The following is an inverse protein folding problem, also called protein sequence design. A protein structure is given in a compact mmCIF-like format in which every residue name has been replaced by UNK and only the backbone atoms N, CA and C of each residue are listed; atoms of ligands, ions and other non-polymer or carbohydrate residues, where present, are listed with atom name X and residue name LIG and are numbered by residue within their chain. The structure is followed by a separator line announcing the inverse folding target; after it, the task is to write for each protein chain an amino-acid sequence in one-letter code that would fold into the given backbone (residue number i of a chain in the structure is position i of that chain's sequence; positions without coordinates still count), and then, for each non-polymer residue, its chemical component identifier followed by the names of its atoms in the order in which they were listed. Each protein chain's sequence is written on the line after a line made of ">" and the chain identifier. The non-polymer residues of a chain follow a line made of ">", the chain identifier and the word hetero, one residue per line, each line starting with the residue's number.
data_IF_272125271719
#
_entry.id   IF_272125271719
#
_cell.length_a   1.000
_cell.length_b   1.000
_cell.length_c   1.000
_cell.angle_alpha   90.00
_cell.angle_beta   90.00
_cell.angle_gamma   90.00
#
_symmetry.space_group_name_H-M   'P 1'
#
loop_
_entity.id
_entity.type
_entity.pdbx_description
1 polymer ?
#
# COMPACT_ATOMS: atom_id res chain seq x y z
N UNK A 1 14.11 -29.10 -8.28
CA UNK A 1 12.30 -29.34 -8.81
C UNK A 1 11.59 -28.33 -8.34
N UNK A 2 11.34 -27.40 -9.35
CA UNK A 2 9.64 -26.66 -9.22
C UNK A 2 8.69 -27.61 -9.15
N UNK A 3 8.06 -27.16 -7.60
CA UNK A 3 6.80 -27.93 -7.44
C UNK A 3 5.79 -28.13 -8.45
N UNK A 4 5.44 -29.23 -8.33
CA UNK A 4 4.52 -29.62 -9.42
C UNK A 4 3.41 -29.02 -9.52
N UNK A 5 2.89 -28.41 -8.16
CA UNK A 5 2.00 -27.46 -7.84
C UNK A 5 2.02 -25.99 -8.48
N UNK A 6 3.01 -25.45 -9.04
CA UNK A 6 3.38 -24.58 -10.22
C UNK A 6 3.19 -24.36 -11.24
N UNK A 7 2.92 -25.42 -12.05
CA UNK A 7 2.86 -26.25 -13.64
C UNK A 7 0.83 -26.64 -13.50
N UNK A 8 0.37 -25.68 -14.04
CA UNK A 8 -1.32 -25.31 -13.98
C UNK A 8 -1.21 -26.88 -14.68
N UNK A 9 -2.26 -27.77 -14.58
CA UNK A 9 -3.12 -28.82 -15.15
C UNK A 9 -3.38 -27.99 -16.35
N UNK A 10 -3.43 -28.54 -17.27
CA UNK A 10 -4.33 -27.97 -18.78
C UNK A 10 -6.01 -27.56 -18.60
N UNK A 11 -6.80 -27.98 -17.42
CA UNK A 11 -7.69 -27.38 -17.37
C UNK A 11 -7.70 -25.89 -16.91
N UNK A 12 -6.55 -25.76 -15.52
CA UNK A 12 -6.11 -24.39 -15.18
C UNK A 12 -5.76 -23.62 -16.39
N UNK A 13 -5.20 -23.88 -16.89
CA UNK A 13 -4.87 -23.03 -18.25
C UNK A 13 -6.48 -22.83 -18.93
N UNK A 14 -7.03 -23.36 -19.38
CA UNK A 14 -7.75 -22.80 -20.23
C UNK A 14 -9.10 -22.17 -19.42
N UNK A 15 -9.21 -22.57 -18.25
CA UNK A 15 -9.91 -21.83 -17.05
C UNK A 15 -9.31 -20.49 -17.09
N UNK A 16 -8.66 -19.93 -16.64
CA UNK A 16 -7.32 -18.93 -16.21
C UNK A 16 -7.08 -17.89 -17.49
N UNK A 17 -6.70 -18.66 -18.91
CA UNK A 17 -6.90 -17.58 -20.07
C UNK A 17 -8.00 -16.47 -19.72
N UNK A 18 -7.36 -15.11 -20.77
CA UNK A 18 -6.10 -15.60 -21.59
C UNK A 18 -5.03 -15.04 -20.51
N UNK A 19 -5.04 -15.79 -19.39
CA UNK A 19 -3.60 -15.12 -18.52
C UNK A 19 -2.87 -16.21 -18.52
N UNK A 20 -1.34 -16.13 -18.68
CA UNK A 20 -0.79 -17.19 -17.68
C UNK A 20 0.43 -16.37 -16.54
N UNK A 21 0.30 -17.46 -15.68
CA UNK A 21 1.11 -17.61 -14.45
C UNK A 21 3.14 -17.19 -15.16
N UNK A 22 3.44 -16.50 -14.74
CA UNK A 22 4.91 -16.28 -14.53
C UNK A 22 5.68 -17.09 -13.37
N UNK A 23 5.45 -16.24 -12.07
CA UNK A 23 6.05 -16.46 -11.00
C UNK A 23 5.36 -16.39 -9.90
N UNK A 24 5.36 -16.63 -8.38
CA UNK A 24 4.59 -16.78 -7.48
C UNK A 24 5.94 -15.29 -6.85
N UNK A 25 4.71 -14.13 -6.33
CA UNK A 25 5.36 -12.95 -5.55
C UNK A 25 4.94 -13.61 -4.02
N UNK A 26 3.75 -13.91 -3.65
CA UNK A 26 4.20 -14.14 -2.39
C UNK A 26 3.03 -15.34 -2.18
N UNK A 27 3.07 -15.86 -1.00
CA UNK A 27 2.35 -17.06 -0.70
C UNK A 27 1.53 -17.19 0.73
N UNK A 28 0.44 -17.69 1.27
CA UNK A 28 0.05 -18.18 2.87
C UNK A 28 -1.14 -18.83 2.65
N UNK A 29 -1.56 -19.32 3.66
CA UNK A 29 -2.83 -20.47 3.82
C UNK A 29 -4.14 -19.76 3.23
N UNK A 30 -4.21 -18.52 3.60
CA UNK A 30 -5.17 -17.63 2.87
C UNK A 30 -5.53 -17.85 1.10
N UNK A 31 -4.32 -17.94 0.33
CA UNK A 31 -4.24 -17.82 -1.29
C UNK A 31 -2.83 -17.53 -1.74
N UNK A 32 -2.57 -17.10 -2.64
CA UNK A 32 -1.10 -16.75 -3.14
C UNK A 32 -1.46 -15.50 -4.36
N UNK A 33 -0.28 -14.87 -4.13
CA UNK A 33 -0.67 -13.56 -5.07
C UNK A 33 1.13 -13.65 -6.35
N UNK A 34 0.64 -13.89 -7.30
CA UNK A 34 1.26 -14.43 -8.57
C UNK A 34 1.40 -13.30 -9.85
N UNK A 35 2.81 -13.37 -10.31
CA UNK A 35 2.87 -12.32 -11.22
C UNK A 35 2.60 -12.79 -12.64
N UNK A 36 1.96 -12.42 -13.86
CA UNK A 36 1.33 -12.97 -14.83
C UNK A 36 1.79 -12.25 -16.20
N UNK A 37 0.94 -12.64 -17.44
CA UNK A 37 0.51 -12.14 -18.91
C UNK A 37 -0.60 -12.32 -19.14
N UNK A 38 -1.16 -11.54 -20.09
CA UNK A 38 -2.10 -11.07 -20.58
C UNK A 38 -1.45 -11.96 -22.01
N UNK A 39 -1.85 -13.03 -22.42
CA UNK A 39 -1.57 -13.58 -24.05
C UNK A 39 -1.91 -12.73 -25.12
N UNK A 40 -3.73 -12.19 -25.25
CA UNK A 40 -3.59 -11.44 -26.04
C UNK A 40 -3.13 -10.00 -25.86
N UNK A 41 -2.51 -9.55 -25.08
CA UNK A 41 -1.82 -8.08 -24.87
C UNK A 41 -0.58 -8.10 -24.90
N UNK A 42 -0.31 -8.78 -24.00
CA UNK A 42 0.79 -9.09 -23.47
C UNK A 42 1.41 -8.15 -22.26
N UNK A 43 0.40 -7.55 -21.77
CA UNK A 43 0.52 -6.59 -20.88
C UNK A 43 0.66 -7.95 -19.54
N UNK A 44 1.51 -7.13 -18.73
CA UNK A 44 1.93 -7.77 -17.46
C UNK A 44 0.77 -8.17 -16.32
N UNK A 45 0.38 -8.41 -15.52
CA UNK A 45 -0.70 -8.73 -14.36
C UNK A 45 -0.25 -9.03 -13.06
N UNK A 46 -0.77 -8.81 -12.27
CA UNK A 46 -1.29 -10.00 -10.78
C UNK A 46 -2.26 -10.36 -10.61
N UNK A 47 -2.11 -11.45 -10.52
CA UNK A 47 -3.20 -12.60 -10.02
C UNK A 47 -3.30 -12.72 -8.26
N UNK A 48 -4.53 -11.97 -7.67
CA UNK A 48 -4.74 -12.61 -6.25
C UNK A 48 -5.09 -13.66 -6.41
N UNK A 49 -4.95 -14.75 -5.61
CA UNK A 49 -5.70 -16.14 -5.27
C UNK A 49 -6.40 -15.97 -3.50
N UNK A 50 -7.94 -16.37 -3.64
CA UNK A 50 -8.48 -16.36 -2.32
C UNK A 50 -8.96 -18.26 -2.47
N UNK A 51 -8.47 -18.82 -1.55
CA UNK A 51 -8.70 -20.23 -1.17
C UNK A 51 -10.13 -20.30 -0.58
N UNK A 52 -11.19 -20.76 -0.48
CA UNK A 52 -12.17 -21.14 -0.21
C UNK A 52 -11.87 -21.65 1.32
N UNK A 53 -12.92 -21.18 2.49
CA UNK A 53 -12.57 -21.61 3.68
C UNK A 53 -11.17 -21.71 3.99
N UNK A 54 -10.34 -20.42 3.95
CA UNK A 54 -9.50 -20.65 4.47
C UNK A 54 -9.04 -18.90 4.55
N UNK A 55 -7.81 -18.54 5.85
CA UNK A 55 -7.25 -17.17 5.76
C UNK A 55 -8.53 -15.85 6.59
N UNK A 56 -9.12 -16.69 7.65
CA UNK A 56 -10.57 -16.31 8.43
C UNK A 56 -8.98 -15.25 9.02
N UNK A 57 -9.67 -13.45 9.19
CA UNK A 57 -9.31 -12.60 10.18
C UNK A 57 -10.02 -12.52 11.41
N UNK A 58 -9.74 -11.83 12.37
CA UNK A 58 -10.49 -11.57 13.51
C UNK A 58 -11.63 -11.38 13.36
N UNK A 59 -12.18 -10.88 12.24
CA UNK A 59 -13.58 -10.12 12.11
C UNK A 59 -14.48 -11.38 11.27
N UNK A 60 -13.83 -12.57 11.10
CA UNK A 60 -14.92 -13.81 11.08
C UNK A 60 -14.83 -13.61 9.25
N UNK A 61 -14.15 -12.68 8.31
CA UNK A 61 -14.17 -12.23 7.09
C UNK A 61 -13.21 -13.48 6.69
N UNK A 62 -13.56 -14.62 5.95
CA UNK A 62 -12.71 -15.41 5.09
C UNK A 62 -11.62 -14.86 3.82
N UNK A 63 -10.90 -15.41 3.37
CA UNK A 63 -10.00 -14.96 2.01
C UNK A 63 -10.70 -14.37 0.49
N UNK A 64 -11.73 -15.16 0.52
CA UNK A 64 -13.11 -15.02 -0.41
C UNK A 64 -13.50 -13.62 -0.25
N UNK A 65 -14.31 -13.35 1.01
CA UNK A 65 -14.51 -12.11 0.98
C UNK A 65 -14.00 -10.98 1.07
N UNK A 66 -12.38 -10.92 1.69
CA UNK A 66 -11.63 -10.03 1.48
C UNK A 66 -11.26 -9.53 -0.14
N UNK A 67 -11.06 -11.05 -0.69
CA UNK A 67 -10.72 -10.24 -2.29
C UNK A 67 -11.91 -9.84 -3.19
N UNK A 68 -13.25 -10.58 -2.87
CA UNK A 68 -14.05 -9.76 -3.49
C UNK A 68 -14.35 -8.38 -3.04
N UNK A 69 -14.35 -7.74 -1.69
CA UNK A 69 -14.02 -6.81 -1.24
C UNK A 69 -13.11 -5.52 -1.96
N UNK A 70 -11.71 -5.87 -2.13
CA UNK A 70 -11.03 -5.42 -2.96
C UNK A 70 -11.20 -5.75 -4.33
N UNK A 71 -12.18 -5.95 -5.03
CA UNK A 71 -12.33 -6.19 -6.13
C UNK A 71 -13.51 -5.13 -6.45
N UNK A 72 -14.29 -4.52 -5.39
CA UNK A 72 -15.09 -3.88 -5.25
C UNK A 72 -14.31 -2.18 -5.27
N UNK A 73 -13.52 -2.33 -4.61
CA UNK A 73 -13.02 -1.09 -3.96
C UNK A 73 -11.76 -0.88 -5.22
N UNK A 74 -11.18 -1.90 -6.02
CA UNK A 74 -10.59 -1.65 -6.73
C UNK A 74 -11.78 -0.84 -8.10
N UNK A 75 -12.85 -1.57 -8.82
CA UNK A 75 -13.36 -0.79 -9.65
C UNK A 75 -14.07 0.43 -9.03
N UNK A 76 -14.34 0.59 -7.81
CA UNK A 76 -14.40 2.34 -7.44
C UNK A 76 -13.74 2.99 -7.31
N UNK A 77 -11.98 2.71 -7.93
CA UNK A 77 -11.32 3.63 -7.52
C UNK A 77 -10.66 3.97 -9.08
N UNK A 78 -11.05 2.90 -10.14
CA UNK A 78 -10.87 3.32 -11.34
C UNK A 78 -10.70 4.43 -11.87
N UNK A 79 -9.83 4.92 -12.85
CA UNK A 79 -9.68 6.25 -13.42
C UNK A 79 -8.83 7.70 -12.55
N UNK A 80 -8.69 6.73 -11.07
CA UNK A 80 -7.41 8.16 -10.02
C UNK A 80 -5.82 7.33 -10.98
N UNK A 81 -5.35 8.25 -11.38
CA UNK A 81 -3.62 8.02 -11.43
C UNK A 81 -3.13 7.08 -10.50
N UNK A 82 -2.51 5.79 -10.74
CA UNK A 82 -2.17 5.59 -9.59
C UNK A 82 -2.40 3.94 -8.87
N UNK A 83 -3.79 4.08 -9.62
CA UNK A 83 -4.44 3.29 -9.03
C UNK A 83 -4.15 2.06 -10.30
N UNK A 84 -4.09 0.79 -9.79
CA UNK A 84 -4.02 -0.34 -11.02
C UNK A 84 -4.97 -0.52 -11.67
N UNK A 85 -5.23 -1.17 -13.04
CA UNK A 85 -6.46 -1.34 -13.73
C UNK A 85 -7.11 -2.48 -13.30
N UNK A 86 -8.30 -2.81 -13.15
CA UNK A 86 -8.88 -3.79 -13.24
C UNK A 86 -9.27 -4.62 -14.52
N UNK A 87 -8.79 -5.62 -14.21
CA UNK A 87 -8.99 -6.78 -15.70
C UNK A 87 -9.70 -7.87 -15.18
N UNK A 88 -10.05 -8.57 -14.68
CA UNK A 88 -11.15 -9.77 -14.59
C UNK A 88 -11.15 -9.92 -12.81
N UNK A 89 -12.14 -11.35 -13.06
CA UNK A 89 -12.11 -11.85 -11.62
C UNK A 89 -12.42 -12.88 -11.97
N UNK A 90 -12.22 -14.51 -11.73
CA UNK A 90 -12.36 -16.03 -12.17
C UNK A 90 -12.49 -16.19 -10.90
N UNK A 91 -13.36 -17.88 -11.28
CA UNK A 91 -13.42 -18.91 -9.80
C UNK A 91 -12.25 -20.04 -10.90
N UNK A 92 -11.31 -20.45 -10.36
CA UNK A 92 -10.26 -21.85 -11.12
C UNK A 92 -10.32 -22.83 -10.46
N UNK A 93 -10.59 -23.86 -10.28
CA UNK A 93 -10.48 -25.15 -9.71
C UNK A 93 -11.46 -24.74 -7.66
N UNK A 94 -11.72 -24.02 -8.23
CA UNK A 94 -12.56 -23.66 -6.64
C UNK A 94 -12.22 -22.53 -5.70
N UNK A 95 -11.18 -22.09 -6.74
CA UNK A 95 -10.37 -20.87 -5.83
C UNK A 95 -10.43 -19.70 -6.51
N UNK A 96 -10.83 -18.53 -6.26
CA UNK A 96 -11.25 -17.02 -6.86
C UNK A 96 -9.84 -16.40 -7.06
N UNK A 97 -9.80 -15.79 -8.05
CA UNK A 97 -8.49 -15.05 -8.61
C UNK A 97 -9.09 -13.06 -9.16
N UNK A 98 -8.57 -12.78 -8.26
CA UNK A 98 -8.83 -11.06 -9.07
C UNK A 98 -7.28 -10.51 -9.85
N UNK A 99 -7.41 -10.33 -11.20
CA UNK A 99 -6.53 -10.12 -11.88
C UNK A 99 -6.59 -8.28 -11.71
N UNK A 100 -5.30 -7.78 -12.14
CA UNK A 100 -5.33 -6.58 -11.82
C UNK A 100 -3.98 -6.21 -12.77
N UNK A 101 -3.68 -5.09 -13.26
CA UNK A 101 -2.36 -4.36 -13.56
C UNK A 101 -1.48 -4.67 -12.84
N UNK A 102 -0.07 -5.34 -13.40
CA UNK A 102 1.15 -5.11 -12.43
C UNK A 102 1.84 -3.88 -12.37
N UNK A 103 2.12 -3.53 -11.56
CA UNK A 103 2.79 -2.06 -10.81
C UNK A 103 3.70 -2.63 -10.71
N UNK A 104 4.48 -2.02 -11.74
CA UNK A 104 6.27 -2.40 -12.12
C UNK A 104 6.91 -1.28 -10.62
N UNK A 105 8.01 -2.13 -10.22
CA UNK A 105 8.95 -0.71 -9.48
C UNK A 105 9.27 -2.13 -8.28
N UNK A 106 9.56 -1.73 -6.84
CA UNK A 106 9.78 -1.96 -5.63
C UNK A 106 8.81 -1.17 -4.62
N UNK A 107 8.30 -2.06 -3.28
CA UNK A 107 7.53 -1.24 -2.54
C UNK A 107 8.61 0.05 -2.01
N UNK A 108 7.64 1.27 -1.41
CA UNK A 108 8.37 2.15 -0.83
C UNK A 108 9.43 1.98 -0.16
N UNK A 109 9.09 0.79 1.07
CA UNK A 109 9.65 0.01 1.72
C UNK A 109 11.18 -0.33 1.42
N UNK A 110 10.66 -1.17 -0.05
CA UNK A 110 12.34 -1.54 -0.93
C UNK A 110 13.07 -0.07 -1.10
N UNK A 111 12.31 0.98 -1.69
CA UNK A 111 12.96 2.08 -2.26
C UNK A 111 13.39 2.65 -1.30
N UNK A 112 13.06 2.83 0.11
CA UNK A 112 13.53 3.59 0.65
C UNK A 112 14.82 2.58 1.49
N UNK A 113 15.22 1.56 1.51
CA UNK A 113 15.88 0.69 2.31
C UNK A 113 17.39 0.92 1.14
N UNK A 114 17.02 1.10 -0.19
CA UNK A 114 18.17 0.51 -1.14
C UNK A 114 18.61 2.32 -1.27
N UNK A 115 17.86 3.33 -1.20
CA UNK A 115 18.12 4.97 -1.29
C UNK A 115 18.67 5.07 -0.56
N UNK A 116 18.29 5.09 0.86
CA UNK A 116 18.31 6.45 2.00
C UNK A 116 20.12 6.66 2.40
N UNK A 117 20.18 7.53 2.77
CA UNK A 117 21.11 8.39 2.75
C UNK A 117 22.05 8.13 4.08
N UNK A 118 22.37 6.65 4.57
CA UNK A 118 22.49 6.63 5.95
C UNK A 118 24.09 6.86 6.26
N UNK A 119 25.00 7.20 5.58
CA UNK A 119 26.13 8.07 5.66
C UNK A 119 26.90 8.40 4.79
N UNK A 120 26.48 9.72 3.93
CA UNK A 120 26.78 10.41 2.66
C UNK A 120 26.89 11.58 2.92
N UNK A 121 27.54 12.57 1.98
CA UNK A 121 27.58 14.12 2.38
C UNK A 121 26.43 14.77 2.25
N UNK A 122 26.08 16.20 2.27
CA UNK A 122 25.39 16.75 2.23
C UNK A 122 24.35 16.89 0.58
N UNK A 123 25.54 16.82 -0.66
CA UNK A 123 24.82 16.07 -1.66
C UNK A 123 24.51 14.97 -1.92
N UNK A 124 24.25 13.87 -0.89
CA UNK A 124 23.60 12.53 -1.14
C UNK A 124 22.18 12.81 -0.46
N UNK A 125 22.10 13.87 1.00
CA UNK A 125 20.68 14.26 1.33
C UNK A 125 19.97 15.27 0.44
N UNK A 126 20.28 15.35 0.12
CA UNK A 126 19.66 17.06 -1.34
C UNK A 126 19.23 16.07 -2.50
N UNK A 127 19.71 15.35 -3.07
CA UNK A 127 19.96 14.39 -4.33
C UNK A 127 18.59 13.29 -3.91
N UNK A 128 19.19 13.14 -2.74
CA UNK A 128 17.55 11.51 -2.16
C UNK A 128 16.57 12.36 -1.58
N UNK A 129 16.44 13.61 -1.37
CA UNK A 129 15.65 14.71 -0.64
C UNK A 129 14.68 14.97 -1.90
N UNK A 130 15.05 15.44 -3.13
CA UNK A 130 14.47 15.63 -4.25
C UNK A 130 13.89 14.58 -4.46
N UNK A 131 13.83 13.23 -4.85
CA UNK A 131 13.43 11.99 -5.20
C UNK A 131 12.32 11.48 -4.14
N UNK A 132 12.59 12.04 -3.26
CA UNK A 132 11.69 11.41 -1.88
C UNK A 132 10.17 12.41 -1.85
N UNK A 133 10.94 13.59 -2.39
CA UNK A 133 10.06 14.79 -2.01
C UNK A 133 8.73 14.80 -3.47
N UNK A 134 9.14 13.80 -4.63
CA UNK A 134 8.88 13.77 -5.63
C UNK A 134 7.60 12.59 -5.28
N UNK A 135 8.02 12.00 -4.50
CA UNK A 135 6.99 10.79 -4.28
C UNK A 135 6.14 11.39 -3.23
N UNK A 136 6.67 11.71 -2.19
CA UNK A 136 5.54 12.31 -1.37
C UNK A 136 4.74 12.95 -1.61
N UNK A 137 4.76 13.77 -2.80
CA UNK A 137 3.88 14.72 -3.71
C UNK A 137 2.27 14.20 -4.21
N UNK A 138 3.25 12.76 -4.94
CA UNK A 138 2.24 11.51 -5.76
C UNK A 138 1.48 11.01 -4.51
N UNK A 139 2.09 10.48 -3.44
CA UNK A 139 1.00 9.70 -1.96
C UNK A 139 0.09 11.31 -1.55
N UNK A 140 0.46 11.90 -1.09
CA UNK A 140 -0.56 12.92 -0.91
C UNK A 140 -1.74 13.39 -1.77
N UNK A 141 -1.55 13.51 -3.32
CA UNK A 141 -2.29 13.88 -4.42
C UNK A 141 -3.22 12.48 -4.52
N UNK A 142 -2.77 11.40 -3.85
CA UNK A 142 -3.58 10.07 -4.35
C UNK A 142 -4.57 9.64 -3.09
N UNK A 143 -3.46 9.89 -1.85
CA UNK A 143 -4.83 10.06 -0.57
C UNK A 143 -5.75 11.54 -1.33
N UNK A 144 -5.52 12.24 -1.11
CA UNK A 144 -6.30 13.10 -1.41
C UNK A 144 -8.03 12.81 -2.78
N UNK A 145 -7.07 12.10 -3.90
CA UNK A 145 -8.25 11.69 -4.82
C UNK A 145 -8.76 10.17 -4.16
N UNK A 146 -8.46 9.67 -3.90
CA UNK A 146 -8.78 8.74 -3.19
C UNK A 146 -10.25 8.82 -1.99
N UNK A 147 -10.07 9.52 -1.39
CA UNK A 147 -10.44 10.35 -0.15
C UNK A 147 -11.78 11.25 -0.89
N UNK A 148 -11.55 11.79 -2.03
CA UNK A 148 -12.26 12.02 -2.92
C UNK A 148 -13.54 11.57 -3.23
N UNK A 149 -13.21 10.36 -3.79
CA UNK A 149 -13.92 9.36 -4.34
C UNK A 149 -14.90 8.53 -3.07
N UNK A 150 -15.28 8.98 -1.92
CA UNK A 150 -15.57 8.84 -0.87
C UNK A 150 -14.93 7.38 0.23
N UNK A 151 -13.69 7.06 -0.54
CA UNK A 151 -12.95 5.54 0.52
C UNK A 151 -12.28 5.89 1.22
N UNK A 152 -12.05 5.66 1.92
CA UNK A 152 -10.71 5.30 3.32
C UNK A 152 -9.82 4.35 3.01
N UNK A 153 -8.32 4.23 3.47
CA UNK A 153 -7.87 3.06 2.56
C UNK A 153 -7.65 2.07 4.14
N UNK A 154 -7.49 2.79 5.16
CA UNK A 154 -7.58 1.99 6.48
C UNK A 154 -5.97 1.22 6.69
N UNK A 155 -5.48 0.99 5.74
CA UNK A 155 -4.18 0.55 5.98
C UNK A 155 -2.69 1.06 4.87
N UNK A 156 -2.79 2.08 5.39
CA UNK A 156 -1.73 3.12 4.73
C UNK A 156 -0.57 2.80 5.24
N UNK A 157 0.39 2.30 4.61
CA UNK A 157 2.16 1.98 5.52
C UNK A 157 2.61 1.51 4.05
N UNK A 158 4.33 1.61 3.97
CA UNK A 158 5.13 1.45 3.28
C UNK A 158 4.89 -0.09 2.14
N UNK A 159 4.63 -0.53 2.30
CA UNK A 159 4.46 -2.15 1.72
C UNK A 159 3.48 -1.38 0.54
N UNK A 160 2.34 -1.19 0.92
CA UNK A 160 1.09 -0.89 0.21
C UNK A 160 1.44 0.36 -0.93
N UNK A 161 2.71 0.62 -1.29
CA UNK A 161 2.93 1.91 -2.21
C UNK A 161 4.26 1.31 -2.94
N UNK A 162 4.04 0.88 -4.47
CA UNK A 162 4.85 1.15 -5.22
C UNK A 162 5.75 2.14 -6.12
N UNK A 163 6.85 1.97 -6.20
CA UNK A 163 7.46 3.02 -6.73
C UNK A 163 8.55 2.62 -7.57
N UNK A 164 7.95 3.11 -9.34
CA UNK A 164 8.72 2.37 -9.99
C UNK A 164 10.64 3.15 -10.49
N UNK A 165 10.96 3.09 -11.44
CA UNK A 165 12.21 3.37 -11.94
C UNK A 165 11.57 5.01 -12.28
N UNK A 166 10.97 5.48 -12.52
CA UNK A 166 10.72 7.07 -12.93
C UNK A 166 9.93 7.65 -11.72
N UNK A 167 9.75 7.23 -10.36
CA UNK A 167 9.86 7.36 -9.03
C UNK A 167 7.50 7.58 -9.21
N UNK A 168 7.12 6.85 -10.51
CA UNK A 168 5.62 7.34 -10.42
C UNK A 168 5.35 6.43 -9.37
N UNK A 169 4.10 6.68 -8.66
CA UNK A 169 3.45 5.65 -7.26
C UNK A 169 2.25 5.20 -7.61
N UNK A 170 2.14 3.78 -7.51
CA UNK A 170 1.12 3.04 -7.28
C UNK A 170 0.51 2.75 -5.83
N UNK A 171 -0.66 2.87 -5.51
CA UNK A 171 -1.26 2.09 -4.16
C UNK A 171 -1.62 1.26 -5.21
N UNK A 172 -1.58 -0.32 -3.91
CA UNK A 172 -1.46 -1.73 -3.83
C UNK A 172 -2.78 -2.28 -3.04
N UNK A 173 -3.46 -2.90 -2.73
CA UNK A 173 -4.04 -3.77 -1.68
C UNK A 173 -5.40 -3.08 -1.29
N UNK A 174 -6.34 -3.16 -1.75
CA UNK A 174 -7.33 -2.60 -1.11
C UNK A 174 -8.76 -3.47 -0.55
N UNK A 175 -8.05 -4.63 0.22
CA UNK A 175 -9.19 -5.08 1.07
C UNK A 175 -9.25 -4.69 2.61
N UNK A 176 -8.66 -3.70 2.89
CA UNK A 176 -8.64 -2.69 4.13
C UNK A 176 -9.47 -1.55 3.79
N UNK A 177 -9.99 -1.21 3.26
CA UNK A 177 -10.47 -0.07 2.63
C UNK A 177 -12.25 0.01 3.04
N UNK A 178 -12.58 1.29 3.02
CA UNK A 178 -13.59 1.40 3.69
C UNK A 178 -14.60 2.67 3.23
N UNK A 179 -15.61 3.13 3.94
CA UNK A 179 -16.50 4.51 3.59
C UNK A 179 -15.04 5.12 4.55
N UNK A 180 -15.27 6.47 3.62
CA UNK A 180 -14.71 7.49 4.41
C UNK A 180 -15.54 8.54 5.30
N UNK A 181 -16.92 8.27 5.62
CA UNK A 181 -17.63 8.78 6.56
C UNK A 181 -17.92 7.69 7.99
N UNK A 182 -17.41 6.71 7.33
CA UNK A 182 -16.97 5.61 8.48
C UNK A 182 -16.70 5.86 9.73
N UNK A 183 -17.32 5.42 11.15
CA UNK A 183 -16.55 5.59 12.21
C UNK A 183 -15.83 3.91 12.71
N UNK A 184 -14.48 4.14 13.41
CA UNK A 184 -13.66 3.40 13.96
C UNK A 184 -14.36 1.84 13.78
N UNK A 185 -13.94 1.35 12.41
CA UNK A 185 -13.97 -0.58 12.33
C UNK A 185 -12.81 -1.16 13.03
N UNK A 186 -12.19 -0.73 14.13
CA UNK A 186 -11.21 -1.77 14.78
C UNK A 186 -10.20 -2.57 13.86
N UNK A 187 -10.08 -2.11 12.77
CA UNK A 187 -9.33 -2.85 11.83
C UNK A 187 -8.02 -2.89 12.23
N UNK A 188 -7.48 -3.77 11.69
CA UNK A 188 -6.13 -4.16 12.13
C UNK A 188 -5.07 -3.69 10.84
N UNK A 189 -4.29 -2.57 11.21
CA UNK A 189 -3.25 -2.00 10.09
C UNK A 189 -2.28 -1.78 10.83
N UNK A 190 -0.60 -1.61 10.12
CA UNK A 190 0.15 -2.71 10.65
C UNK A 190 0.38 -1.12 11.61
N UNK A 191 1.35 -2.13 12.62
CA UNK A 191 1.78 -1.43 13.68
C UNK A 191 3.00 -0.06 13.41
N UNK A 192 2.49 0.54 14.00
CA UNK A 192 3.38 1.99 13.34
C UNK A 192 2.61 3.05 12.99
N UNK A 193 2.19 2.40 11.60
CA UNK A 193 1.17 3.43 10.65
C UNK A 193 -0.47 3.38 11.20
N UNK A 194 -0.88 3.00 11.91
CA UNK A 194 -2.32 2.94 12.34
C UNK A 194 -2.20 3.95 13.84
N UNK A 195 -3.43 4.76 14.13
CA UNK A 195 -3.35 5.27 15.21
C UNK A 195 -3.64 4.58 16.44
N UNK A 196 -3.13 4.54 18.15
CA UNK A 196 -3.55 3.94 19.01
C UNK A 196 -4.85 4.10 19.45
N UNK A 197 -5.85 5.42 19.04
CA UNK A 197 -7.00 5.76 19.68
C UNK A 197 -8.29 5.63 18.66
N UNK A 198 -9.30 5.23 19.00
CA UNK A 198 -10.33 5.31 18.08
C UNK A 198 -10.17 6.65 17.57
N UNK A 199 -10.58 6.90 16.35
CA UNK A 199 -10.73 7.90 15.46
C UNK A 199 -11.74 7.55 13.82
N UNK A 200 -11.81 9.02 13.49
CA UNK A 200 -12.73 8.65 11.84
C UNK A 200 -11.70 8.20 11.37
N UNK A 201 -12.49 7.14 10.01
CA UNK A 201 -11.41 6.36 9.39
C UNK A 201 -10.69 7.37 8.22
N UNK A 202 -10.94 8.83 8.02
CA UNK A 202 -10.06 9.73 7.52
C UNK A 202 -8.74 10.02 8.16
N UNK A 203 -9.19 10.46 9.23
CA UNK A 203 -8.19 10.90 10.28
C UNK A 203 -7.25 9.42 10.29
N UNK A 204 -7.59 8.37 10.52
CA UNK A 204 -6.87 6.90 10.36
C UNK A 204 -5.71 7.11 9.47
N UNK A 205 -5.91 7.67 7.64
CA UNK A 205 -5.32 7.45 6.75
C UNK A 205 -4.45 8.63 6.84
N UNK A 206 -4.87 9.27 7.06
CA UNK A 206 -4.43 10.76 7.64
C UNK A 206 -2.83 11.25 8.41
N UNK A 207 -3.39 9.96 9.36
CA UNK A 207 -1.84 9.64 10.32
C UNK A 207 -0.82 8.69 9.74
N UNK A 208 -1.86 7.72 8.99
CA UNK A 208 -0.81 6.62 8.59
C UNK A 208 -0.11 7.41 7.28
N UNK A 209 -0.30 8.07 6.48
CA UNK A 209 0.51 8.70 5.64
C UNK A 209 1.44 10.06 5.90
N UNK A 210 0.95 10.54 7.15
CA UNK A 210 1.81 11.55 8.15
C UNK A 210 2.80 10.54 8.35
N UNK A 211 2.73 8.85 9.04
CA UNK A 211 4.07 7.81 9.54
C UNK A 211 4.90 7.64 8.09
N UNK A 212 4.35 7.63 7.06
CA UNK A 212 4.82 7.36 6.10
C UNK A 212 5.61 7.83 5.77
N UNK A 213 5.15 9.42 5.36
CA UNK A 213 6.27 10.62 4.71
C UNK A 213 6.89 10.75 5.79
N UNK A 214 7.11 11.09 7.17
CA UNK A 214 8.03 10.62 7.90
C UNK A 214 8.82 9.32 7.92
N UNK A 215 8.38 8.02 7.53
CA UNK A 215 9.43 7.15 7.17
C UNK A 215 10.52 7.36 6.05
N UNK A 216 9.63 8.17 5.34
CA UNK A 216 10.49 8.42 4.03
C UNK A 216 11.89 9.17 4.56
N UNK A 217 11.57 10.49 5.18
CA UNK A 217 12.99 11.08 5.57
C UNK A 217 13.55 10.61 7.21
N UNK A 218 13.39 9.40 7.74
CA UNK A 218 13.35 8.88 8.84
C UNK A 218 13.53 7.18 9.27
N UNK A 219 13.98 6.44 8.38
CA UNK A 219 13.33 4.89 8.35
C UNK A 219 13.45 4.28 9.47
N UNK A 220 12.49 4.69 10.53
CA UNK A 220 12.05 4.07 12.12
C UNK A 220 10.72 3.75 11.94
N UNK A 221 10.96 2.52 12.99
CA UNK A 221 9.88 1.81 13.23
C UNK A 221 9.23 2.13 14.70
N UNK A 222 10.04 3.16 15.45
CA UNK A 222 9.65 4.00 16.60
C UNK A 222 8.42 4.19 16.71
N UNK A 223 7.96 4.80 15.63
CA UNK A 223 5.99 5.14 15.90
C UNK A 223 5.04 3.96 16.07
N UNK A 224 5.72 2.49 16.64
CA UNK A 224 4.92 1.91 16.58
C UNK A 224 4.92 1.66 17.67
N UNK A 225 5.66 2.64 18.73
CA UNK A 225 5.41 2.39 19.85
C UNK A 225 4.93 3.94 20.93
N UNK A 226 5.08 5.09 19.86
CA UNK A 226 4.87 6.18 20.17
C UNK A 226 4.24 7.16 18.96
N UNK A 227 3.16 7.39 19.04
CA UNK A 227 3.22 8.90 17.70
C UNK A 227 4.39 9.89 18.20
N UNK A 228 4.38 10.45 19.32
CA UNK A 228 5.42 11.53 19.74
C UNK A 228 6.37 11.23 19.13
N UNK A 229 7.33 9.90 18.39
CA UNK A 229 8.06 10.24 17.98
C UNK A 229 7.98 10.47 16.65
N UNK A 230 6.74 10.84 16.04
CA UNK A 230 6.45 11.88 14.28
C UNK A 230 7.38 13.19 15.02
N UNK A 231 7.04 13.73 15.87
CA UNK A 231 7.19 14.98 16.39
C UNK A 231 9.08 15.38 16.88
N UNK A 232 9.23 13.84 17.40
CA UNK A 232 10.69 14.29 18.23
C UNK A 232 11.95 13.83 16.53
N UNK A 233 11.37 13.31 16.15
CA UNK A 233 12.41 13.27 14.66
C UNK A 233 12.23 14.64 13.64
N UNK A 234 11.43 15.67 13.92
CA UNK A 234 11.58 16.49 13.10
C UNK A 234 12.91 17.93 13.35
N UNK A 235 13.49 17.95 14.50
CA UNK A 235 14.78 18.40 14.47
C UNK A 235 15.88 17.68 13.96
N UNK A 236 15.92 16.41 14.01
CA UNK A 236 16.44 15.37 13.46
C UNK A 236 16.63 15.58 11.79
N UNK A 237 15.46 15.54 11.01
CA UNK A 237 15.05 15.69 9.86
C UNK A 237 15.77 17.23 9.36
N UNK A 238 15.18 18.24 10.34
CA UNK A 238 15.60 18.99 9.56
C UNK A 238 16.84 19.72 9.94
N UNK A 239 18.35 18.65 10.54
CA UNK A 239 19.52 18.76 10.46
C UNK A 239 19.90 17.93 9.14
N UNK A 240 19.36 17.47 8.66
CA UNK A 240 19.69 16.31 7.41
C UNK A 240 19.22 16.48 5.99
N UNK A 241 18.21 16.89 6.03
CA UNK A 241 17.71 17.40 5.23
C UNK A 241 17.25 18.90 4.68
N UNK A 242 16.76 19.45 3.75
CA UNK A 242 16.46 20.91 3.21
C UNK A 242 15.33 21.28 4.04
N UNK A 243 15.24 22.75 4.33
CA UNK A 243 14.02 22.70 5.31
C UNK A 243 12.92 22.54 4.06
N UNK A 244 12.21 22.64 3.42
CA UNK A 244 11.49 22.11 2.70
C UNK A 244 10.86 20.88 2.89
N UNK A 245 11.46 20.23 3.35
CA UNK A 245 11.21 18.67 4.13
C UNK A 245 10.28 18.96 5.16
N UNK A 246 10.79 19.29 5.73
CA UNK A 246 10.28 20.10 7.51
C UNK A 246 8.87 20.69 6.94
N UNK A 247 8.97 21.68 6.11
CA UNK A 247 8.02 22.66 6.41
C UNK A 247 7.04 21.40 5.87
N UNK A 248 6.75 20.40 4.58
CA UNK A 248 6.04 19.84 4.50
C UNK A 248 5.15 19.02 5.16
N UNK A 249 6.60 18.46 6.19
CA UNK A 249 5.87 17.41 7.33
C UNK A 249 5.30 18.30 8.74
N UNK A 250 5.99 19.61 8.80
CA UNK A 250 4.88 20.36 9.72
C UNK A 250 3.83 20.45 9.38
N UNK A 251 3.31 20.55 7.89
CA UNK A 251 2.23 20.75 7.25
C UNK A 251 1.05 19.81 7.53
N UNK A 252 1.71 18.27 7.60
CA UNK A 252 0.87 17.59 7.90
C UNK A 252 0.48 17.19 9.40
N UNK A 253 1.58 16.70 10.06
CA UNK A 253 1.46 16.83 11.65
C UNK A 253 0.49 18.46 11.79
N UNK A 254 0.47 19.56 11.74
CA UNK A 254 -0.16 20.44 12.14
C UNK A 254 -1.70 20.09 11.94
N UNK A 255 -2.21 19.47 10.41
CA UNK A 255 -3.54 19.30 10.60
C UNK A 255 -3.98 18.08 11.45
N UNK A 256 -3.50 17.12 12.43
CA UNK A 256 -3.22 16.23 12.97
C UNK A 256 -3.22 16.63 14.45
N UNK A 257 -2.85 17.79 14.98
CA UNK A 257 -2.05 18.15 16.16
C UNK A 257 -3.63 18.23 16.88
N UNK A 258 -4.54 19.10 16.21
CA UNK A 258 -5.97 19.89 16.86
C UNK A 258 -6.43 18.01 16.78
N UNK A 259 -6.79 17.55 15.98
CA UNK A 259 -7.68 15.80 16.26
C UNK A 259 -6.67 14.53 17.18
N UNK A 260 -5.76 14.71 17.57
CA UNK A 260 -5.07 13.77 18.37
C UNK A 260 -4.17 14.29 19.86
N UNK A 261 -4.97 15.37 19.72
CA UNK A 261 -4.19 16.61 21.10
C UNK A 261 -4.16 15.35 21.72
N UNK A 262 -4.89 14.05 22.42
CA UNK A 262 -5.02 13.15 23.80
C UNK A 262 -3.82 12.53 23.23
N UNK A 263 -3.39 11.97 22.31
CA UNK A 263 -2.15 11.26 22.32
C UNK A 263 -0.53 11.87 22.12
N UNK A 264 0.24 13.31 22.55
CA UNK A 264 0.85 13.93 22.06
C UNK A 264 1.58 14.02 23.39
#
# INVERSE_FOLDING_TARGET
>A
MADARINPSDEFELLFAPYSILESLHFSNAGGVYRGVNLKTGCEIVAKEARSYAGYSSSDCDAVLRLRHERSMLIRLQGIEGIPSYYSYKTVCGHEFLVEEYCAGVTLQSWVASNYPFRLGEDDALRYSERALVIARQMLGLLDAVHGAGVALMDVNPKNFIVDKNLAVSLIDFEACSDIDGADSACLGMPGFSPLCKCANKERDEFGLACVLSYLFWPSWSSSFSPRSLYERLPLIDKHFPSSVKDMLEEQLSCMASRFSSLI
#
